data_IF_721717007718
#
_entry.id   IF_721717007718
#
_cell.length_a   1.000
_cell.length_b   1.000
_cell.length_c   1.000
_cell.angle_alpha   90.00
_cell.angle_beta   90.00
_cell.angle_gamma   90.00
#
_symmetry.space_group_name_H-M   'P 1'
#
loop_
_entity.id
_entity.type
_entity.pdbx_description
1 polymer ?
#
# COMPACT_ATOMS: atom_id res chain seq x y z
N UNK A 1 -10.02 10.28 15.87
CA UNK A 1 -11.26 9.56 15.61
C UNK A 1 -10.55 8.14 15.13
N UNK A 2 -11.35 7.27 15.60
CA UNK A 2 -10.93 5.78 15.48
C UNK A 2 -11.48 4.80 14.75
N UNK A 3 -11.36 3.68 13.91
CA UNK A 3 -11.70 2.75 12.99
C UNK A 3 -11.38 1.95 13.41
N UNK A 4 -12.03 0.33 13.04
CA UNK A 4 -11.54 -0.91 12.47
C UNK A 4 -10.89 -1.26 11.77
N UNK A 5 -9.68 -0.59 11.59
CA UNK A 5 -8.82 -1.22 10.66
C UNK A 5 -8.75 -2.45 9.25
N UNK A 6 -8.50 -3.44 10.42
CA UNK A 6 -8.51 -4.68 10.34
C UNK A 6 -9.72 -5.06 9.72
N UNK A 7 -11.35 -4.79 10.16
CA UNK A 7 -12.37 -5.10 9.82
C UNK A 7 -12.50 -4.01 8.39
N UNK A 8 -12.05 -3.07 7.88
CA UNK A 8 -12.26 -2.16 6.48
C UNK A 8 -11.60 -3.11 5.76
N UNK A 9 -10.15 -3.25 5.90
CA UNK A 9 -9.33 -4.02 5.20
C UNK A 9 -9.40 -5.41 4.78
N UNK A 10 -10.64 -6.25 5.53
CA UNK A 10 -10.88 -7.89 5.24
C UNK A 10 -12.20 -7.35 3.77
N UNK A 11 -12.59 -6.34 4.12
CA UNK A 11 -13.92 -5.93 3.01
C UNK A 11 -13.58 -5.95 1.49
N UNK A 12 -13.77 -6.58 1.08
CA UNK A 12 -14.03 -7.22 0.06
C UNK A 12 -14.30 -5.65 -1.38
N UNK A 13 -14.99 -5.15 -0.49
CA UNK A 13 -14.77 -3.50 -1.82
C UNK A 13 -13.88 -2.67 -1.64
N UNK A 14 -12.57 -2.80 -1.13
CA UNK A 14 -11.77 -2.16 -0.20
C UNK A 14 -10.36 -2.72 -1.46
N UNK A 15 -10.25 -1.59 -2.68
CA UNK A 15 -9.53 -1.76 -3.67
C UNK A 15 -7.97 -0.72 -3.36
N UNK A 16 -7.69 -0.66 -1.93
CA UNK A 16 -6.51 0.16 -1.99
C UNK A 16 -6.24 0.45 -0.22
N UNK A 17 -4.62 0.68 -0.25
CA UNK A 17 -4.46 1.24 1.54
C UNK A 17 -3.43 2.30 1.04
N UNK A 18 -3.98 3.48 1.58
CA UNK A 18 -3.14 4.61 1.61
C UNK A 18 -2.50 4.71 2.96
N UNK A 19 -1.16 4.08 3.00
CA UNK A 19 -0.18 4.00 4.30
C UNK A 19 0.80 4.80 4.35
N UNK A 20 1.31 5.49 5.85
CA UNK A 20 2.23 5.84 6.34
C UNK A 20 3.42 4.78 6.64
N UNK A 21 3.24 3.41 6.21
CA UNK A 21 4.11 2.64 6.04
C UNK A 21 4.78 2.68 7.27
N UNK A 22 4.12 2.49 8.94
CA UNK A 22 4.44 1.96 9.83
C UNK A 22 4.27 0.54 9.95
N UNK A 23 5.31 -0.26 10.46
CA UNK A 23 5.03 -1.60 10.30
C UNK A 23 3.56 -2.19 10.46
N UNK A 24 2.99 -2.14 11.54
CA UNK A 24 1.49 -2.74 11.87
C UNK A 24 1.05 -2.79 11.17
N UNK A 25 0.70 -1.13 10.33
CA UNK A 25 -0.30 -1.41 8.49
C UNK A 25 -0.09 -1.98 7.78
N UNK A 26 1.35 -1.74 7.71
CA UNK A 26 1.93 -2.72 6.98
C UNK A 26 2.01 -4.19 7.00
N UNK A 27 1.79 -5.02 8.32
CA UNK A 27 1.40 -6.24 8.25
C UNK A 27 -0.18 -6.53 8.28
N UNK A 28 -0.84 -5.70 8.44
CA UNK A 28 -2.12 -5.72 8.65
C UNK A 28 -2.57 -5.79 7.04
N UNK A 29 -1.96 -4.70 6.04
CA UNK A 29 -2.20 -4.70 4.63
C UNK A 29 -1.55 -6.00 3.98
N UNK A 30 -0.98 -6.31 4.63
CA UNK A 30 0.08 -7.94 4.02
C UNK A 30 -0.85 -9.05 3.98
N UNK A 31 -1.42 -9.02 5.40
CA UNK A 31 -2.48 -9.77 6.09
C UNK A 31 -3.52 -10.27 5.27
N UNK A 32 -4.13 -9.00 4.95
CA UNK A 32 -5.38 -8.67 4.02
C UNK A 32 -5.22 -9.03 2.73
N UNK A 33 -4.29 -8.88 2.37
CA UNK A 33 -3.98 -8.79 0.71
C UNK A 33 -4.03 -7.42 -0.24
N UNK A 34 -3.66 -6.33 0.65
CA UNK A 34 -4.50 -5.34 0.31
C UNK A 34 -3.13 -4.09 -0.34
N UNK A 35 -3.66 -4.15 -1.82
CA UNK A 35 -2.21 -2.82 -2.22
C UNK A 35 -2.20 -1.93 -1.65
N UNK A 36 -1.21 -1.28 -1.94
CA UNK A 36 -0.99 -0.64 -0.93
C UNK A 36 0.04 0.83 -1.97
N UNK A 37 -0.47 2.28 -1.34
CA UNK A 37 0.03 3.89 -1.77
C UNK A 37 1.07 3.81 -0.42
N UNK A 38 1.91 4.10 -0.75
CA UNK A 38 2.79 4.33 0.18
C UNK A 38 3.18 6.06 0.63
N UNK A 39 3.10 6.63 2.02
CA UNK A 39 3.01 7.66 2.07
C UNK A 39 4.31 7.99 3.84
N UNK A 40 5.62 7.42 3.56
CA UNK A 40 6.17 7.35 4.71
C UNK A 40 6.29 8.81 5.42
N UNK A 41 6.48 9.03 6.48
CA UNK A 41 6.12 10.32 7.59
C UNK A 41 7.65 10.50 8.12
N UNK A 42 8.24 9.29 9.11
CA UNK A 42 9.11 9.56 9.93
C UNK A 42 9.64 8.09 10.27
N UNK A 43 10.62 8.00 10.90
CA UNK A 43 11.66 6.51 11.21
C UNK A 43 11.88 5.66 10.03
N UNK A 44 11.28 4.44 10.60
CA UNK A 44 11.63 3.44 9.67
C UNK A 44 10.64 3.06 8.40
N UNK A 45 9.90 3.91 8.37
CA UNK A 45 8.60 4.43 7.01
C UNK A 45 9.10 3.98 5.75
N UNK A 46 10.29 4.69 5.33
CA UNK A 46 11.15 5.12 4.30
C UNK A 46 11.42 3.87 3.76
N UNK A 47 12.03 2.83 4.53
CA UNK A 47 12.56 1.73 4.54
C UNK A 47 11.52 0.67 4.29
N UNK A 48 10.71 1.00 5.09
CA UNK A 48 9.75 -0.11 5.19
C UNK A 48 8.70 0.21 3.65
N UNK A 49 8.44 1.27 3.17
CA UNK A 49 7.77 1.58 1.46
C UNK A 49 8.73 1.12 0.79
N UNK A 50 10.25 1.24 0.73
CA UNK A 50 11.25 0.39 -0.18
C UNK A 50 11.01 -0.95 -0.14
N UNK A 51 10.64 -1.92 0.64
CA UNK A 51 10.18 -2.70 0.88
C UNK A 51 9.01 -3.12 0.50
N UNK A 52 7.93 -2.58 0.87
CA UNK A 52 6.90 -2.82 -0.25
C UNK A 52 6.78 -2.68 -1.95
N UNK A 53 7.03 -1.34 -2.32
CA UNK A 53 7.56 -1.19 -3.45
C UNK A 53 8.29 -1.88 -4.38
N UNK A 54 9.81 -1.89 -3.82
CA UNK A 54 10.76 -2.51 -4.38
C UNK A 54 10.83 -3.57 -4.54
N UNK A 55 11.32 -4.11 -3.36
CA UNK A 55 11.14 -5.55 -2.93
C UNK A 55 9.61 -6.88 -3.02
N UNK A 56 8.95 -6.01 -2.74
CA UNK A 56 7.68 -6.99 -2.80
C UNK A 56 7.06 -6.92 -4.11
N UNK A 57 7.04 -5.34 -4.64
CA UNK A 57 6.18 -5.27 -5.38
C UNK A 57 4.50 -5.23 -4.90
N UNK A 58 4.00 -4.63 -3.77
CA UNK A 58 2.94 -4.97 -3.04
C UNK A 58 2.16 -3.34 -3.06
N UNK A 59 2.67 -2.38 -4.01
CA UNK A 59 2.41 -1.02 -3.98
C UNK A 59 3.41 -0.08 -4.65
N UNK A 60 2.34 1.23 -4.53
CA UNK A 60 3.04 2.47 -5.58
C UNK A 60 3.56 3.44 -4.60
N UNK A 61 4.26 4.00 -5.02
CA UNK A 61 5.10 4.95 -4.23
C UNK A 61 4.14 6.58 -4.53
N UNK A 62 3.34 6.73 -3.40
CA UNK A 62 2.60 8.07 -3.45
C UNK A 62 3.03 9.20 -3.67
N UNK A 63 4.19 9.37 -2.46
CA UNK A 63 5.67 10.51 -2.78
C UNK A 63 6.89 9.86 -3.56
N UNK A 64 6.96 10.87 -4.10
CA UNK A 64 7.88 10.78 -5.33
C UNK A 64 9.46 10.94 -4.78
N UNK A 65 10.21 10.08 -5.49
CA UNK A 65 11.74 9.93 -4.43
C UNK A 65 12.21 11.15 -5.42
N UNK A 66 11.88 12.07 -4.52
CA UNK A 66 12.48 13.89 -4.65
C UNK A 66 13.02 13.91 -3.29
N UNK A 67 14.32 14.41 -2.89
CA UNK A 67 14.89 14.20 -1.59
C UNK A 67 14.35 15.99 -0.91
N UNK A 68 13.56 15.89 -0.98
CA UNK A 68 12.81 17.28 -0.11
C UNK A 68 11.80 16.75 0.90
N UNK A 69 12.41 16.15 2.09
CA UNK A 69 11.55 16.21 3.49
C UNK A 69 10.52 17.06 3.68
N UNK A 70 9.17 17.11 3.68
CA UNK A 70 8.32 17.72 3.82
C UNK A 70 7.74 18.95 2.93
N UNK A 71 8.04 18.22 1.71
CA UNK A 71 7.35 18.90 0.52
C UNK A 71 5.87 18.61 0.03
N UNK A 72 4.65 19.76 0.39
CA UNK A 72 3.16 19.17 0.07
C UNK A 72 3.04 18.62 -1.36
N UNK A 73 2.50 17.98 -1.91
CA UNK A 73 1.91 16.91 -2.59
C UNK A 73 0.75 17.72 -3.18
N UNK A 74 0.48 18.03 -4.69
CA UNK A 74 -0.98 18.76 -5.41
C UNK A 74 -1.78 17.68 -5.23
N UNK A 75 -3.14 18.21 -4.95
CA UNK A 75 -4.39 17.68 -5.39
C UNK A 75 -4.28 16.61 -6.19
N UNK A 76 -4.10 17.38 -7.42
CA UNK A 76 -4.12 17.15 -9.10
C UNK A 76 -3.17 15.77 -9.09
N UNK A 77 -2.03 15.53 -8.71
CA UNK A 77 -0.85 14.39 -8.31
C UNK A 77 -1.51 13.24 -7.64
N UNK A 78 -2.35 13.62 -5.72
CA UNK A 78 -2.97 12.82 -5.91
C UNK A 78 -4.13 12.24 -6.16
N UNK A 79 -5.18 13.14 -6.99
CA UNK A 79 -5.82 12.30 -7.87
C UNK A 79 -5.78 11.40 -8.79
N UNK A 80 -4.69 11.93 -9.76
CA UNK A 80 -3.35 11.13 -10.89
C UNK A 80 -2.92 9.53 -10.88
N UNK A 81 -2.78 9.47 -9.14
CA UNK A 81 -2.07 8.81 -8.83
C UNK A 81 -3.43 7.51 -8.15
N UNK A 82 -4.24 7.63 -7.50
CA UNK A 82 -5.39 7.23 -7.00
C UNK A 82 -6.31 6.25 -8.50
N UNK A 83 -6.67 7.53 -9.07
CA UNK A 83 -7.30 7.05 -10.34
C UNK A 83 -6.64 5.79 -11.58
N UNK A 84 -4.70 5.99 -11.39
CA UNK A 84 -4.17 4.67 -12.26
C UNK A 84 -4.14 3.72 -11.38
N UNK A 85 -4.30 3.68 -10.04
CA UNK A 85 -4.28 2.79 -9.13
C UNK A 85 -5.48 2.02 -8.66
N UNK A 86 -6.42 2.81 -9.01
CA UNK A 86 -7.97 2.15 -8.69
C UNK A 86 -8.65 1.45 -10.35
N UNK A 87 -8.03 1.84 -11.32
CA UNK A 87 -8.06 1.53 -12.38
C UNK A 87 -8.31 -0.38 -12.91
N UNK A 88 -9.11 -1.06 -12.62
CA UNK A 88 -9.32 -2.29 -12.60
C UNK A 88 -8.76 -2.83 -14.12
N UNK A 89 -8.63 -2.27 -15.12
CA UNK A 89 -8.35 -2.52 -16.63
C UNK A 89 -6.88 -2.71 -16.53
N UNK A 90 -6.11 -2.06 -15.66
CA UNK A 90 -5.06 -1.76 -15.83
C UNK A 90 -4.29 -2.85 -15.55
N UNK A 91 -3.12 -3.68 -16.49
CA UNK A 91 -2.23 -5.12 -15.97
C UNK A 91 -1.33 -4.92 -15.08
N UNK A 92 -1.15 -3.56 -14.82
CA UNK A 92 -0.25 -3.49 -13.67
C UNK A 92 -0.82 -3.50 -12.35
N UNK A 93 -2.34 -3.17 -12.67
CA UNK A 93 -3.45 -3.01 -11.09
C UNK A 93 -3.25 -4.26 -10.88
N UNK A 94 -3.54 -5.40 -11.90
CA UNK A 94 -4.04 -6.40 -11.97
C UNK A 94 -3.08 -7.86 -11.43
N UNK A 95 -1.45 -7.18 -11.60
CA UNK A 95 -0.51 -8.33 -11.38
C UNK A 95 0.03 -7.73 -10.05
N UNK A 96 -0.52 -6.71 -9.45
CA UNK A 96 -0.77 -6.04 -7.98
C UNK A 96 -1.50 -6.78 -7.21
N UNK A 97 -2.27 -6.99 -7.24
CA UNK A 97 -3.68 -7.60 -6.62
C UNK A 97 -2.95 -9.09 -6.67
N UNK A 98 -2.56 -9.67 -7.93
CA UNK A 98 -2.41 -11.05 -7.82
C UNK A 98 -0.84 -11.50 -7.29
N UNK A 99 0.07 -10.61 -7.12
CA UNK A 99 0.38 -10.74 -6.18
C UNK A 99 0.32 -10.26 -4.41
N UNK A 100 -0.48 -9.30 -4.15
CA UNK A 100 -0.60 -8.80 -2.79
C UNK A 100 -1.52 -10.69 -2.25
N UNK A 101 -2.18 -11.22 -3.18
CA UNK A 101 -3.15 -12.24 -2.97
C UNK A 101 -1.81 -13.48 -2.53
N UNK A 102 -1.06 -13.77 -3.50
CA UNK A 102 -0.18 -14.43 -3.11
C UNK A 102 0.92 -14.54 -2.02
N UNK A 103 1.49 -13.23 -1.68
CA UNK A 103 1.83 -12.50 -0.66
C UNK A 103 1.05 -12.92 1.03
N UNK A 104 -0.08 -12.50 0.61
CA UNK A 104 -1.45 -12.99 1.80
C UNK A 104 -1.67 -14.09 2.28
N UNK A 105 -1.55 -15.03 1.09
CA UNK A 105 -1.57 -16.44 1.58
C UNK A 105 -0.29 -16.80 1.98
N UNK A 106 0.93 -16.56 1.79
CA UNK A 106 2.17 -16.98 2.29
C UNK A 106 2.05 -16.38 4.00
N UNK A 107 1.34 -15.03 4.56
CA UNK A 107 1.93 -14.79 5.36
C UNK A 107 0.98 -15.20 6.18
N UNK A 108 -0.59 -15.78 5.75
CA UNK A 108 -1.31 -16.94 6.44
C UNK A 108 -0.79 -18.25 6.92
N UNK A 109 -0.36 -18.66 6.33
CA UNK A 109 0.37 -20.14 6.35
C UNK A 109 1.32 -20.01 7.41
N UNK A 110 2.21 -19.08 7.19
CA UNK A 110 3.46 -19.04 8.02
C UNK A 110 3.01 -18.84 9.27
N UNK A 111 1.69 -18.87 10.06
CA UNK A 111 1.29 -18.21 11.61
C UNK A 111 1.02 -19.89 11.64
N UNK A 112 -0.02 -20.53 10.69
CA UNK A 112 -0.97 -21.66 10.48
C UNK A 112 -0.06 -23.08 11.32
#
# INVERSE_FOLDING_TARGET
PWCDQMKVLAHGAVGGFLTHCGWNSVLEGVFMGVPMITFPLVFDQKANSKLIVEDWGLGWRGKGSIGVENSLIDRERIAGIIKRFMDSKSDERKDLERKCKEVSEMARTSIA
#
